data_IF_846162444048
#
_entry.id   IF_846162444048
#
_cell.length_a   1.000
_cell.length_b   1.000
_cell.length_c   1.000
_cell.angle_alpha   90.00
_cell.angle_beta   90.00
_cell.angle_gamma   90.00
#
_symmetry.space_group_name_H-M   'P 1'
#
loop_
_entity.id
_entity.type
_entity.pdbx_description
1 polymer ?
#
# COMPACT_ATOMS: atom_id res chain seq x y z
N UNK A 1 -7.16 2.29 5.17
CA UNK A 1 -6.08 1.46 4.86
C UNK A 1 -6.08 0.74 3.74
N UNK A 2 -5.08 0.53 3.43
CA UNK A 2 -5.04 -0.04 1.95
C UNK A 2 -4.79 -1.40 2.20
N UNK A 3 -4.37 -2.21 3.75
CA UNK A 3 -4.01 -3.44 3.95
C UNK A 3 -4.61 -3.42 5.75
N UNK A 4 -4.87 -4.73 5.87
CA UNK A 4 -4.99 -5.10 7.42
C UNK A 4 -4.38 -4.87 8.26
N UNK A 5 -4.78 -4.97 9.57
CA UNK A 5 -3.18 -4.64 10.55
C UNK A 5 -2.76 -5.73 10.59
N UNK A 6 -3.03 -6.83 10.54
CA UNK A 6 -2.36 -7.68 11.16
C UNK A 6 -1.41 -7.86 9.61
N UNK A 7 -1.82 -7.60 8.02
CA UNK A 7 -0.66 -8.07 7.48
C UNK A 7 0.17 -6.68 7.16
N UNK A 8 -0.16 -5.74 7.45
CA UNK A 8 0.42 -4.38 8.05
C UNK A 8 2.08 -5.06 9.01
N UNK A 9 1.41 -5.90 9.93
CA UNK A 9 2.55 -5.88 10.85
C UNK A 9 3.45 -7.09 10.48
N UNK A 10 2.82 -7.92 9.56
CA UNK A 10 3.74 -8.87 9.05
C UNK A 10 4.95 -8.16 8.47
N UNK A 11 4.01 -7.05 7.16
CA UNK A 11 5.07 -6.61 6.12
C UNK A 11 6.28 -5.83 7.29
N UNK A 12 5.93 -5.32 8.51
CA UNK A 12 6.70 -4.83 9.21
C UNK A 12 7.65 -5.63 9.99
N UNK A 13 7.47 -6.67 10.28
CA UNK A 13 7.98 -7.62 10.73
C UNK A 13 9.00 -8.27 9.58
N UNK A 14 8.57 -8.83 8.93
CA UNK A 14 9.49 -8.88 7.65
C UNK A 14 10.74 -7.77 6.85
N UNK A 15 10.12 -6.49 7.03
CA UNK A 15 10.93 -5.47 6.77
C UNK A 15 12.47 -5.23 7.43
N UNK A 16 12.45 -6.10 8.87
CA UNK A 16 14.21 -6.00 9.11
C UNK A 16 14.62 -7.10 9.10
N UNK A 17 14.22 -8.14 8.96
CA UNK A 17 15.35 -9.11 8.64
C UNK A 17 15.80 -8.90 6.80
N UNK A 18 14.67 -8.43 5.72
CA UNK A 18 14.98 -7.64 4.60
C UNK A 18 16.15 -6.61 4.52
N UNK A 19 15.66 -5.89 5.73
CA UNK A 19 17.07 -4.50 5.48
C UNK A 19 18.77 -5.39 5.80
N UNK A 20 18.26 -6.32 6.75
CA UNK A 20 19.49 -7.18 7.24
C UNK A 20 20.58 -7.39 6.34
N UNK A 21 19.80 -8.51 5.67
CA UNK A 21 20.37 -8.91 4.26
C UNK A 21 20.53 -8.37 3.06
N UNK A 22 19.66 -6.84 2.84
CA UNK A 22 20.58 -5.90 1.99
C UNK A 22 22.23 -5.49 2.39
N UNK A 23 21.93 -5.13 3.28
CA UNK A 23 23.08 -5.10 4.19
C UNK A 23 24.40 -5.79 3.45
N UNK A 24 24.08 -7.33 3.83
CA UNK A 24 24.76 -8.11 3.36
C UNK A 24 25.03 -8.54 2.18
N UNK A 25 24.32 -8.77 0.92
CA UNK A 25 24.10 -8.24 -0.63
C UNK A 25 24.79 -7.42 -1.20
N UNK A 26 24.72 -6.13 -0.10
CA UNK A 26 25.31 -5.00 -0.79
C UNK A 26 26.89 -4.77 -0.51
N UNK A 27 27.15 -5.25 0.08
CA UNK A 27 28.55 -5.47 0.77
C UNK A 27 29.27 -6.51 -0.72
N UNK A 28 28.67 -7.17 -1.54
CA UNK A 28 29.28 -8.27 -3.12
C UNK A 28 29.18 -7.37 -3.56
N UNK A 29 28.62 -5.93 -3.66
CA UNK A 29 28.84 -5.09 -4.66
C UNK A 29 29.49 -4.09 -4.80
N UNK A 30 30.53 -4.31 -3.87
CA UNK A 30 31.58 -3.33 -2.64
C UNK A 30 30.28 -1.46 -2.50
N UNK A 31 29.44 -1.74 -2.02
CA UNK A 31 28.60 -0.74 -1.04
C UNK A 31 28.57 -1.32 0.19
N UNK A 32 29.56 -0.83 0.75
CA UNK A 32 29.48 -0.54 2.43
C UNK A 32 28.61 0.27 3.44
N UNK A 33 27.23 -0.74 3.91
CA UNK A 33 26.00 0.47 4.63
C UNK A 33 26.83 0.04 5.98
N UNK A 34 27.21 1.58 7.13
CA UNK A 34 27.18 1.62 8.51
C UNK A 34 26.10 0.86 8.62
N UNK A 35 25.65 0.33 10.14
CA UNK A 35 24.86 0.06 11.11
C UNK A 35 23.58 1.42 11.15
N UNK A 36 24.28 2.64 11.26
CA UNK A 36 23.41 3.46 11.22
C UNK A 36 22.43 4.46 10.16
N UNK A 37 23.40 3.72 9.29
CA UNK A 37 22.81 4.03 7.44
C UNK A 37 21.80 3.24 6.97
N UNK A 38 22.29 1.88 7.82
CA UNK A 38 21.33 0.08 7.48
C UNK A 38 19.57 0.82 7.90
N UNK A 39 19.84 1.36 9.55
CA UNK A 39 18.94 1.60 10.17
C UNK A 39 18.11 2.75 10.01
N UNK A 40 18.85 3.71 9.19
CA UNK A 40 18.24 5.03 8.92
C UNK A 40 16.93 4.87 7.56
N UNK A 41 17.75 4.01 6.57
CA UNK A 41 17.34 3.01 5.31
C UNK A 41 15.86 2.63 5.84
N UNK A 42 15.94 1.30 7.01
CA UNK A 42 14.67 0.50 7.44
C UNK A 42 13.71 1.64 7.95
N UNK A 43 13.91 2.91 8.75
CA UNK A 43 13.29 3.99 8.89
C UNK A 43 12.43 4.94 8.21
N UNK A 44 13.09 4.93 6.93
CA UNK A 44 12.60 5.71 5.56
C UNK A 44 11.55 4.14 4.91
N UNK A 45 12.05 3.17 5.02
CA UNK A 45 10.77 2.50 4.51
C UNK A 45 9.99 2.23 5.42
N UNK A 46 10.33 1.67 6.56
CA UNK A 46 8.83 1.66 7.56
C UNK A 46 8.00 2.95 7.17
N UNK A 47 8.33 3.62 7.17
CA UNK A 47 7.82 5.36 6.95
C UNK A 47 6.85 5.39 6.10
N UNK A 48 7.39 4.82 4.81
CA UNK A 48 7.20 4.81 3.53
C UNK A 48 5.48 3.84 3.40
N UNK A 49 5.83 2.79 4.31
CA UNK A 49 4.93 1.22 4.08
C UNK A 49 3.73 1.72 4.96
N UNK A 50 3.88 2.77 6.19
CA UNK A 50 2.94 3.49 6.62
C UNK A 50 2.49 4.15 6.35
N UNK A 51 3.22 5.67 5.75
CA UNK A 51 2.20 6.40 4.95
C UNK A 51 1.22 6.01 4.11
N UNK A 52 2.08 4.63 2.97
CA UNK A 52 1.08 4.11 1.98
C UNK A 52 -0.32 3.53 2.71
N UNK A 53 0.09 2.57 3.80
CA UNK A 53 -1.03 1.54 4.29
C UNK A 53 -1.76 2.48 4.60
N UNK A 54 -1.87 4.02 5.06
CA UNK A 54 -2.88 4.80 6.08
C UNK A 54 -3.45 5.68 4.64
N UNK A 55 -2.80 5.75 3.15
CA UNK A 55 -2.97 6.79 2.15
C UNK A 55 -5.19 6.34 1.40
N UNK A 56 -5.48 6.93 1.24
CA UNK A 56 -7.04 6.51 1.17
C UNK A 56 -6.64 6.24 0.02
N UNK A 57 -7.48 5.12 -0.40
CA UNK A 57 -8.02 5.20 -2.38
C UNK A 57 -8.56 5.85 -2.76
N UNK A 58 -8.10 6.43 -3.89
CA UNK A 58 -8.91 7.11 -4.79
C UNK A 58 -10.13 6.43 -5.31
N UNK A 59 -11.64 7.05 -4.83
CA UNK A 59 -12.51 6.46 -5.49
C UNK A 59 -12.33 6.99 -7.00
N UNK A 60 -11.55 6.31 -8.03
CA UNK A 60 -11.96 6.85 -9.70
C UNK A 60 -13.41 5.92 -9.56
N UNK A 61 -14.26 6.82 -9.89
CA UNK A 61 -15.61 7.57 -9.88
C UNK A 61 -16.06 6.08 -10.66
N UNK A 62 -16.83 5.44 -9.84
CA UNK A 62 -18.71 5.27 -10.22
C UNK A 62 -19.51 6.03 -9.55
N UNK A 63 -19.70 7.13 -10.44
CA UNK A 63 -20.74 7.73 -10.82
C UNK A 63 -20.76 7.93 -12.26
N UNK A 64 -21.27 6.49 -12.85
CA UNK A 64 -22.36 6.90 -13.98
C UNK A 64 -21.93 5.24 -14.63
N UNK A 65 -23.62 5.26 -14.36
CA UNK A 65 -24.78 4.39 -13.98
C UNK A 65 -25.57 3.71 -13.32
N UNK A 66 -26.36 4.88 -12.46
CA UNK A 66 -27.50 4.34 -12.46
C UNK A 66 -28.17 5.02 -12.30
N UNK A 67 -28.56 6.64 -12.84
CA UNK A 67 -30.07 7.40 -13.20
C UNK A 67 -30.41 7.25 -14.29
N UNK A 68 -30.41 5.97 -14.98
CA UNK A 68 -31.10 5.94 -16.24
C UNK A 68 -32.21 4.43 -15.80
N UNK A 69 -33.00 4.33 -15.16
CA UNK A 69 -34.27 3.28 -14.53
C UNK A 69 -35.46 3.86 -14.40
N UNK A 70 -35.71 5.32 -14.19
CA UNK A 70 -36.58 5.54 -14.25
C UNK A 70 -37.36 6.64 -15.06
N UNK A 71 -37.68 5.45 -16.04
CA UNK A 71 -39.21 5.83 -16.89
C UNK A 71 -39.40 5.21 -17.69
N UNK A 72 -40.28 4.19 -17.80
CA UNK A 72 -41.52 3.30 -18.09
C UNK A 72 -42.41 3.29 -17.41
N UNK A 73 -42.97 4.19 -17.23
CA UNK A 73 -44.58 4.53 -17.14
C UNK A 73 -45.04 3.41 -18.41
N UNK A 74 -45.54 2.24 -18.15
CA UNK A 74 -46.21 1.45 -18.95
C UNK A 74 -47.82 1.68 -18.89
N UNK A 75 -48.71 1.82 -19.70
CA UNK A 75 -50.04 2.44 -19.35
C UNK A 75 -50.76 1.43 -19.88
N UNK A 76 -51.69 1.21 -18.58
CA UNK A 76 -52.58 -0.06 -18.66
C UNK A 76 -53.39 0.15 -19.79
N UNK A 77 -53.58 -0.30 -21.21
CA UNK A 77 -54.24 -0.27 -22.28
C UNK A 77 -55.24 -0.87 -22.63
N UNK A 78 -56.62 -1.15 -21.93
CA UNK A 78 -57.65 -2.12 -22.32
C UNK A 78 -57.63 -3.34 -22.98
#
# INVERSE_FOLDING_TARGET
MRISKGALLVVLAFTVPLIVELRTVLVWVNIDLSVLESAALGLVIVGLVVVWAFLPEREDDRQERDDDQTDGDVPNGN
#
